data_IF_314186810597
#
_entry.id   IF_314186810597
#
_cell.length_a   1.000
_cell.length_b   1.000
_cell.length_c   1.000
_cell.angle_alpha   90.00
_cell.angle_beta   90.00
_cell.angle_gamma   90.00
#
_symmetry.space_group_name_H-M   'P 1'
#
loop_
_entity.id
_entity.type
_entity.pdbx_description
1 polymer ?
#
# COMPACT_ATOMS: atom_id res chain seq x y z
N UNK A 1 24.54 56.21 0.69
CA UNK A 1 24.49 56.67 -0.58
C UNK A 1 25.20 55.99 -1.42
N UNK A 2 24.93 54.80 -2.24
CA UNK A 2 25.55 54.04 -3.19
C UNK A 2 24.79 53.91 -4.22
N UNK A 3 24.81 54.83 -5.73
CA UNK A 3 24.00 54.43 -6.39
C UNK A 3 23.92 53.60 -7.07
N UNK A 4 23.56 52.86 -7.98
CA UNK A 4 23.32 51.76 -9.01
C UNK A 4 22.64 52.17 -10.40
N UNK A 5 23.85 52.48 -11.42
CA UNK A 5 23.60 52.69 -12.78
C UNK A 5 23.03 51.52 -13.35
N UNK A 6 21.76 51.75 -13.84
CA UNK A 6 21.17 50.87 -14.81
C UNK A 6 21.64 50.32 -16.04
N UNK A 7 22.12 49.25 -17.15
CA UNK A 7 22.48 49.12 -18.29
C UNK A 7 21.84 49.12 -19.08
N UNK A 8 21.34 49.54 -20.28
CA UNK A 8 20.39 48.98 -21.43
C UNK A 8 21.22 48.09 -22.15
N UNK A 9 19.74 47.37 -22.56
CA UNK A 9 20.23 46.08 -23.25
C UNK A 9 19.63 46.37 -25.00
N UNK A 10 20.46 46.60 -25.68
CA UNK A 10 20.19 47.14 -27.14
C UNK A 10 19.31 45.61 -27.60
N UNK A 11 18.47 45.48 -28.10
CA UNK A 11 18.04 44.45 -29.00
C UNK A 11 18.54 44.74 -30.31
N UNK A 12 19.49 44.07 -31.03
CA UNK A 12 20.11 43.45 -32.68
C UNK A 12 19.15 42.34 -32.80
N UNK A 13 17.83 43.31 -33.69
CA UNK A 13 16.99 42.23 -34.28
C UNK A 13 17.23 42.23 -36.15
N UNK A 14 17.87 41.11 -36.33
CA UNK A 14 18.54 40.33 -37.67
C UNK A 14 17.81 39.60 -38.58
N UNK A 15 17.54 40.38 -39.65
CA UNK A 15 16.29 40.15 -40.52
C UNK A 15 17.21 38.69 -41.34
N UNK A 16 16.59 37.76 -41.92
CA UNK A 16 17.43 37.13 -42.67
C UNK A 16 17.68 35.39 -42.98
N UNK A 17 15.89 34.97 -42.90
CA UNK A 17 15.67 33.65 -42.92
C UNK A 17 14.58 33.62 -43.79
N UNK A 18 14.05 34.25 -45.21
CA UNK A 18 13.31 33.79 -45.77
C UNK A 18 13.10 33.21 -46.73
N UNK A 19 14.39 32.84 -47.53
CA UNK A 19 14.40 32.26 -49.02
C UNK A 19 14.39 30.72 -48.96
N UNK A 20 14.61 30.29 -48.06
CA UNK A 20 14.54 28.31 -47.88
C UNK A 20 13.82 27.42 -47.33
N UNK A 21 12.27 27.71 -47.29
CA UNK A 21 11.17 27.64 -47.09
C UNK A 21 10.55 26.65 -48.20
N UNK A 22 10.42 27.17 -49.36
CA UNK A 22 9.53 26.88 -50.27
C UNK A 22 10.18 26.24 -51.41
N UNK A 23 11.43 25.66 -51.24
CA UNK A 23 11.91 24.91 -52.19
C UNK A 23 12.07 23.47 -51.65
N UNK A 24 11.73 22.98 -50.37
CA UNK A 24 11.91 21.64 -49.89
C UNK A 24 10.44 20.91 -49.73
N UNK A 25 9.05 21.84 -49.64
CA UNK A 25 8.25 20.95 -49.80
C UNK A 25 7.33 20.38 -50.85
N UNK A 26 7.82 21.02 -52.06
CA UNK A 26 8.16 20.57 -53.41
C UNK A 26 8.78 19.15 -53.82
N UNK A 27 9.80 18.99 -53.37
CA UNK A 27 10.80 17.54 -53.33
C UNK A 27 9.31 16.19 -52.53
N UNK A 28 9.20 16.39 -51.57
CA UNK A 28 8.37 15.60 -50.72
C UNK A 28 7.04 14.96 -51.29
N UNK A 29 6.50 15.70 -52.12
CA UNK A 29 5.26 15.91 -52.77
C UNK A 29 5.41 14.63 -54.00
N UNK A 30 6.39 14.34 -54.59
CA UNK A 30 6.81 13.81 -55.18
C UNK A 30 6.98 12.36 -55.29
N UNK A 31 7.21 11.52 -53.88
CA UNK A 31 7.54 10.18 -53.58
C UNK A 31 6.80 9.64 -53.23
N UNK A 32 5.15 10.39 -52.84
CA UNK A 32 4.11 9.13 -52.86
C UNK A 32 3.00 8.77 -53.42
N UNK A 33 3.68 8.92 -54.73
CA UNK A 33 2.65 8.30 -55.82
C UNK A 33 3.08 7.11 -56.62
N UNK A 34 3.55 6.47 -56.28
CA UNK A 34 3.76 4.59 -56.79
C UNK A 34 4.20 3.73 -56.04
N UNK A 35 3.13 3.42 -54.99
CA UNK A 35 2.91 1.78 -54.59
C UNK A 35 1.60 1.51 -54.40
N UNK A 36 1.00 1.55 -55.87
CA UNK A 36 -0.44 1.20 -55.66
C UNK A 36 -0.07 -0.22 -56.95
N UNK A 37 -1.05 -1.30 -56.81
CA UNK A 37 -1.60 -2.35 -57.08
C UNK A 37 -0.46 -3.50 -57.32
N UNK A 38 -0.08 -4.40 -56.12
CA UNK A 38 -0.45 -5.81 -56.73
C UNK A 38 -1.42 -6.54 -55.37
N UNK A 39 -2.61 -6.65 -55.97
CA UNK A 39 -3.51 -7.40 -55.44
C UNK A 39 -2.99 -8.98 -55.94
N UNK A 40 -2.95 -9.92 -54.49
CA UNK A 40 -2.60 -11.53 -54.54
C UNK A 40 -3.45 -11.64 -53.26
N UNK A 41 -4.36 -12.31 -54.00
CA UNK A 41 -5.62 -13.41 -53.36
C UNK A 41 -4.56 -14.38 -52.77
N UNK A 42 -4.83 -14.73 -51.43
CA UNK A 42 -4.02 -15.89 -50.52
C UNK A 42 -4.88 -15.84 -49.01
N UNK A 43 -5.79 -16.36 -48.83
CA UNK A 43 -6.86 -16.50 -47.78
C UNK A 43 -5.91 -17.38 -47.02
N UNK A 44 -5.08 -17.42 -45.73
CA UNK A 44 -5.11 -17.87 -44.86
C UNK A 44 -5.03 -17.69 -43.94
N UNK A 45 -6.11 -17.83 -43.47
CA UNK A 45 -6.87 -17.87 -41.70
C UNK A 45 -5.14 -18.13 -41.04
N UNK A 46 -4.93 -17.03 -40.83
CA UNK A 46 -3.47 -16.41 -39.49
C UNK A 46 -4.37 -16.94 -38.40
N UNK A 47 -5.06 -18.30 -37.97
CA UNK A 47 -5.16 -18.47 -36.65
C UNK A 47 -4.08 -17.67 -35.71
N UNK A 48 -4.82 -16.47 -35.40
CA UNK A 48 -4.58 -15.25 -34.24
C UNK A 48 -4.27 -16.32 -33.05
N UNK A 49 -3.39 -17.18 -32.92
CA UNK A 49 -2.77 -17.44 -31.60
C UNK A 49 -2.81 -15.78 -30.83
N UNK A 50 -3.27 -15.15 -30.64
CA UNK A 50 -2.80 -13.66 -29.28
C UNK A 50 -2.66 -14.06 -28.07
N UNK A 51 -1.63 -14.81 -27.94
CA UNK A 51 -1.19 -14.90 -26.33
C UNK A 51 -0.12 -13.54 -26.40
N UNK A 52 -0.59 -12.52 -26.28
CA UNK A 52 0.10 -11.24 -25.82
C UNK A 52 -0.11 -11.36 -24.48
N UNK A 53 0.94 -11.42 -23.83
CA UNK A 53 1.10 -10.92 -22.46
C UNK A 53 0.35 -9.91 -22.13
N UNK A 54 -0.70 -10.04 -21.42
CA UNK A 54 -1.17 -8.52 -20.81
C UNK A 54 -0.89 -7.95 -20.12
N UNK A 55 -0.50 -6.28 -20.07
CA UNK A 55 0.56 -5.78 -19.30
C UNK A 55 0.26 -5.99 -18.03
N UNK A 56 1.66 -6.28 -17.08
CA UNK A 56 1.57 -6.83 -16.23
C UNK A 56 0.87 -5.88 -15.10
N UNK A 57 0.23 -6.33 -14.11
CA UNK A 57 -1.13 -5.72 -12.58
C UNK A 57 0.44 -4.98 -12.07
N UNK A 58 0.70 -4.17 -11.82
CA UNK A 58 1.39 -3.06 -10.84
C UNK A 58 0.65 -3.52 -9.33
N UNK A 59 1.48 -4.06 -8.77
CA UNK A 59 1.14 -4.35 -7.30
C UNK A 59 2.29 -3.51 -6.01
N UNK A 60 1.62 -2.48 -5.46
CA UNK A 60 2.79 -2.02 -4.32
C UNK A 60 2.62 -2.53 -3.19
N UNK A 61 3.79 -2.34 -2.41
CA UNK A 61 3.80 -2.67 -1.52
C UNK A 61 4.93 -2.09 -0.55
N UNK A 62 5.03 -1.81 0.83
CA UNK A 62 6.08 -1.12 1.42
C UNK A 62 6.42 -2.16 2.85
N UNK A 63 7.59 -1.62 3.90
CA UNK A 63 8.05 -2.05 4.75
C UNK A 63 6.63 -2.70 5.79
N UNK A 64 6.15 -3.90 5.55
CA UNK A 64 5.53 -4.24 6.36
C UNK A 64 5.98 -6.17 6.47
N UNK A 65 5.96 -6.61 7.74
CA UNK A 65 5.88 -8.03 7.68
C UNK A 65 5.57 -9.19 7.03
N UNK A 66 4.42 -9.01 6.98
CA UNK A 66 3.45 -9.27 6.29
C UNK A 66 2.96 -9.11 5.16
N UNK A 67 3.14 -8.64 4.50
CA UNK A 67 3.56 -8.24 3.07
C UNK A 67 4.40 -8.53 2.38
N UNK A 68 5.44 -9.27 2.77
CA UNK A 68 6.67 -9.69 2.30
C UNK A 68 6.37 -11.37 1.83
N UNK A 69 5.25 -11.68 2.07
CA UNK A 69 5.04 -13.03 0.98
C UNK A 69 4.86 -12.47 0.10
N UNK A 70 4.20 -11.48 -0.66
CA UNK A 70 4.40 -11.49 -2.10
C UNK A 70 5.77 -11.24 -2.92
N UNK A 71 7.13 -11.36 -2.26
CA UNK A 71 7.90 -11.72 -2.69
C UNK A 71 8.40 -13.45 -1.85
N UNK A 72 7.45 -13.69 -1.75
CA UNK A 72 7.66 -15.60 -1.46
C UNK A 72 6.76 -15.92 -2.70
N UNK A 73 5.82 -15.34 -2.96
CA UNK A 73 4.93 -14.91 -4.45
C UNK A 73 5.92 -15.42 -5.62
N UNK A 74 6.66 -14.31 -5.51
CA UNK A 74 7.43 -14.21 -6.84
C UNK A 74 8.85 -14.90 -6.76
N UNK A 75 9.49 -15.38 -5.83
CA UNK A 75 10.68 -15.90 -5.71
C UNK A 75 10.37 -17.75 -6.08
N UNK A 76 9.28 -18.15 -5.73
CA UNK A 76 8.43 -19.47 -6.12
C UNK A 76 8.24 -19.53 -7.03
N UNK A 77 7.88 -18.08 -8.13
CA UNK A 77 7.02 -18.52 -9.60
C UNK A 77 5.48 -18.35 -9.37
N UNK A 78 5.23 -18.29 -8.34
CA UNK A 78 3.82 -18.89 -7.96
C UNK A 78 2.40 -17.45 -8.58
N UNK A 79 3.00 -16.36 -9.02
CA UNK A 79 2.38 -15.91 -10.07
C UNK A 79 2.36 -16.61 -11.72
N UNK A 80 3.12 -16.94 -12.45
CA UNK A 80 3.75 -17.14 -13.62
C UNK A 80 2.78 -18.58 -13.41
N UNK A 81 3.16 -19.32 -12.42
CA UNK A 81 2.21 -21.09 -12.11
C UNK A 81 0.69 -20.41 -12.25
N UNK A 82 0.26 -19.86 -11.84
CA UNK A 82 -0.99 -19.05 -11.96
C UNK A 82 -1.77 -18.86 -13.42
N UNK A 83 -0.47 -18.38 -14.25
CA UNK A 83 -0.62 -17.58 -15.42
C UNK A 83 -1.00 -15.95 -15.17
N UNK A 84 -0.44 -15.26 -14.28
CA UNK A 84 -0.61 -14.39 -14.05
C UNK A 84 0.17 -13.08 -14.20
N UNK A 85 0.52 -12.09 -14.99
CA UNK A 85 1.62 -11.52 -14.89
C UNK A 85 1.78 -10.30 -13.88
N UNK A 86 2.65 -9.85 -12.84
CA UNK A 86 2.55 -8.78 -11.87
C UNK A 86 3.74 -8.15 -11.33
N UNK A 87 3.53 -7.05 -11.60
CA UNK A 87 5.30 -6.45 -10.90
C UNK A 87 5.24 -5.53 -9.52
N UNK A 88 5.74 -6.28 -8.91
CA UNK A 88 5.80 -5.75 -7.48
C UNK A 88 6.84 -4.45 -6.78
N UNK A 89 5.83 -3.54 -7.01
CA UNK A 89 6.37 -1.81 -6.87
C UNK A 89 6.60 -2.05 -5.61
N UNK A 90 7.92 -1.62 -5.19
CA UNK A 90 8.34 -1.17 -3.83
C UNK A 90 8.16 0.06 -3.65
N UNK A 91 7.59 0.92 -2.52
CA UNK A 91 7.71 2.00 -1.70
C UNK A 91 8.06 2.29 -0.32
N UNK A 92 9.46 2.15 -0.45
CA UNK A 92 9.54 2.64 0.96
C UNK A 92 9.24 3.44 2.33
N UNK A 93 8.59 4.64 1.91
CA UNK A 93 7.61 5.43 2.23
C UNK A 93 6.00 4.94 2.25
N UNK A 94 5.17 4.78 3.05
CA UNK A 94 3.93 4.08 2.84
C UNK A 94 2.92 5.02 2.38
N UNK A 95 2.76 6.14 3.05
CA UNK A 95 1.68 7.14 2.57
C UNK A 95 2.35 7.24 0.77
N UNK A 96 3.49 7.36 0.20
CA UNK A 96 3.60 7.74 -1.12
C UNK A 96 3.09 5.86 -2.13
N UNK A 97 2.95 4.85 -1.53
CA UNK A 97 1.98 3.56 -1.86
C UNK A 97 0.62 4.16 -2.11
N UNK A 98 -0.22 4.25 -1.09
CA UNK A 98 -1.45 4.96 -0.95
C UNK A 98 -1.55 5.94 -1.35
N UNK A 99 -0.71 7.09 -2.31
CA UNK A 99 -1.01 8.33 -3.09
C UNK A 99 -0.70 7.74 -4.33
N UNK A 100 0.09 6.69 -4.50
CA UNK A 100 -0.27 5.98 -6.00
C UNK A 100 -1.12 4.93 -6.36
N UNK A 101 -1.89 4.72 -5.34
CA UNK A 101 -2.94 3.58 -5.42
C UNK A 101 -4.14 4.83 -6.19
N UNK A 102 -4.02 5.73 -5.92
CA UNK A 102 -5.23 6.75 -5.55
C UNK A 102 -5.35 7.81 -6.43
N UNK A 103 -3.70 7.82 -7.00
CA UNK A 103 -3.27 8.45 -8.66
C UNK A 103 -3.75 7.70 -10.00
N UNK A 104 -3.48 6.29 -9.53
CA UNK A 104 -3.81 5.18 -10.52
C UNK A 104 -2.34 4.92 -11.08
N UNK A 105 -1.04 5.42 -10.31
CA UNK A 105 0.21 4.56 -11.11
C UNK A 105 0.46 3.55 -10.90
N UNK A 106 -0.05 2.43 -9.75
CA UNK A 106 -0.43 1.42 -9.52
C UNK A 106 -1.76 0.89 -9.82
N UNK A 107 -1.94 -0.47 -9.52
CA UNK A 107 -3.02 -0.98 -10.11
C UNK A 107 -3.69 -1.72 -8.96
N UNK A 108 -2.67 -2.04 -8.04
CA UNK A 108 -3.20 -2.83 -6.68
C UNK A 108 -2.25 -2.56 -5.39
N UNK A 109 -2.29 -2.38 -3.99
CA UNK A 109 -1.66 -1.61 -3.00
C UNK A 109 -1.84 -2.80 -2.00
N UNK A 110 -0.75 -3.49 -1.34
CA UNK A 110 -0.90 -3.65 0.49
C UNK A 110 -1.08 -2.29 0.89
N UNK A 111 -2.50 -2.64 1.88
CA UNK A 111 -2.79 -1.30 2.52
C UNK A 111 -3.92 -1.94 3.61
N UNK A 112 -3.95 -0.86 4.88
CA UNK A 112 -4.74 -1.06 5.81
C UNK A 112 -5.76 -0.38 6.06
N UNK A 113 -6.95 -1.32 6.70
CA UNK A 113 -8.46 -1.45 6.37
C UNK A 113 -8.80 0.27 6.30
N UNK A 114 -8.33 0.91 7.62
CA UNK A 114 -8.23 2.17 7.80
C UNK A 114 -7.92 3.31 6.58
N UNK A 115 -6.91 2.71 6.11
CA UNK A 115 -6.09 3.73 4.70
C UNK A 115 -7.22 3.64 3.55
N UNK A 116 -7.77 2.85 3.56
CA UNK A 116 -8.46 2.73 2.18
C UNK A 116 -9.71 3.25 2.48
N UNK A 117 -10.46 3.48 4.29
CA UNK A 117 -11.81 4.78 4.30
C UNK A 117 -11.50 6.16 4.06
N UNK A 118 -10.35 6.84 3.81
CA UNK A 118 -10.87 8.58 3.88
C UNK A 118 -10.27 8.47 1.85
N UNK A 119 -9.72 7.96 1.23
CA UNK A 119 -9.99 7.77 -0.60
C UNK A 119 -11.66 6.83 -1.30
N UNK A 120 -12.42 6.10 0.00
CA UNK A 120 -13.00 5.65 -0.55
C UNK A 120 -14.63 6.78 -0.32
N UNK A 121 -14.41 7.40 1.43
CA UNK A 121 -15.18 8.56 1.70
C UNK A 121 -15.30 9.78 0.18
N UNK A 122 -14.18 9.95 0.05
CA UNK A 122 -14.01 10.70 -1.38
C UNK A 122 -14.62 10.53 -2.49
N UNK A 123 -15.00 8.84 -3.05
CA UNK A 123 -15.47 8.41 -3.68
C UNK A 123 -15.01 7.98 -4.93
N UNK A 124 -13.35 7.44 -4.35
CA UNK A 124 -12.24 6.94 -5.26
C UNK A 124 -12.66 5.50 -5.54
N UNK A 125 -12.91 4.81 -6.21
CA UNK A 125 -13.23 3.80 -7.00
C UNK A 125 -11.89 2.05 -6.47
N UNK A 126 -12.44 2.27 -5.13
CA UNK A 126 -11.21 1.32 -4.74
C UNK A 126 -12.26 -0.42 -4.41
N UNK A 127 -11.56 -1.57 -4.59
CA UNK A 127 -11.91 -2.99 -3.57
C UNK A 127 -10.81 -3.35 -3.29
N UNK A 128 -10.83 -3.55 -2.05
CA UNK A 128 -10.52 -4.73 -1.10
C UNK A 128 -11.22 -6.50 -1.16
N UNK A 129 -10.37 -7.36 -2.03
CA UNK A 129 -10.35 -7.74 -2.23
C UNK A 129 -9.45 -9.60 -1.29
N UNK A 130 -9.10 -8.92 -0.40
CA UNK A 130 -7.95 -10.29 0.41
C UNK A 130 -7.62 -9.52 1.60
N UNK A 131 -7.57 -10.42 2.66
CA UNK A 131 -7.01 -9.81 4.06
C UNK A 131 -5.74 -10.47 4.06
N UNK A 132 -4.41 -9.80 3.82
CA UNK A 132 -3.33 -10.44 4.27
C UNK A 132 -3.23 -11.05 5.15
N UNK A 133 -3.06 -9.88 6.26
CA UNK A 133 -2.81 -10.22 7.87
C UNK A 133 -4.26 -9.36 8.63
N UNK A 134 -3.30 -9.43 9.71
CA UNK A 134 -4.04 -8.69 10.91
C UNK A 134 -2.27 -8.03 11.79
N UNK A 135 -2.84 -6.95 12.07
CA UNK A 135 -1.49 -6.06 13.24
C UNK A 135 -2.09 -7.22 14.51
N UNK A 136 -0.85 -8.05 15.45
CA UNK A 136 -1.16 -8.25 16.52
C UNK A 136 0.40 -8.29 16.92
N UNK A 137 0.21 -6.71 17.39
CA UNK A 137 1.21 -6.34 18.00
C UNK A 137 2.68 -5.72 17.12
N UNK A 138 2.72 -5.90 15.80
CA UNK A 138 3.44 -4.98 14.78
C UNK A 138 3.18 -3.29 15.11
N UNK A 139 2.24 -3.35 15.20
CA UNK A 139 2.32 -1.38 15.53
C UNK A 139 2.34 -1.11 16.94
N UNK A 140 2.66 -0.38 17.62
CA UNK A 140 2.91 0.26 18.92
C UNK A 140 3.01 2.06 18.95
N UNK A 141 2.78 2.45 20.26
CA UNK A 141 3.19 3.53 20.98
C UNK A 141 4.43 3.27 21.67
N UNK A 142 5.89 3.41 21.31
CA UNK A 142 6.75 3.76 22.07
C UNK A 142 7.02 4.89 23.04
N UNK A 143 7.47 5.08 23.81
CA UNK A 143 8.00 6.14 24.85
C UNK A 143 9.42 6.08 25.50
N UNK A 144 9.58 6.89 26.05
CA UNK A 144 11.11 7.04 26.77
C UNK A 144 10.35 6.26 27.94
N UNK A 145 11.48 5.95 28.56
CA UNK A 145 11.91 4.56 30.37
C UNK A 145 10.94 5.96 31.29
N UNK A 146 10.58 7.45 31.64
CA UNK A 146 10.20 8.11 31.84
C UNK A 146 8.81 8.14 32.22
N UNK A 147 7.83 7.68 31.01
CA UNK A 147 6.24 7.59 30.86
C UNK A 147 5.96 6.20 31.27
N UNK A 148 4.99 6.33 31.92
CA UNK A 148 4.69 4.73 32.55
C UNK A 148 3.25 4.42 31.98
N UNK A 149 2.20 5.70 31.45
CA UNK A 149 0.95 5.08 31.62
C UNK A 149 0.38 6.15 30.29
N UNK A 150 -0.44 5.29 29.29
CA UNK A 150 -1.30 6.45 28.77
C UNK A 150 -1.55 7.75 29.73
N UNK A 151 -1.65 8.28 30.38
CA UNK A 151 -2.06 9.58 30.84
C UNK A 151 -1.28 10.38 30.74
N UNK A 152 0.40 10.04 31.05
CA UNK A 152 1.91 10.24 30.61
C UNK A 152 1.70 10.96 29.96
N UNK A 153 1.04 10.48 28.14
CA UNK A 153 1.41 11.39 27.13
C UNK A 153 0.89 12.79 27.02
N UNK A 154 -0.14 13.63 28.13
CA UNK A 154 -0.09 14.84 27.98
C UNK A 154 0.94 15.81 28.62
N UNK A 155 0.67 16.24 27.16
CA UNK A 155 2.11 17.54 26.96
C UNK A 155 3.01 17.20 26.25
N UNK A 156 3.17 15.88 25.97
CA UNK A 156 4.12 15.12 25.76
C UNK A 156 4.50 15.19 23.72
N UNK A 157 6.02 15.63 22.85
CA UNK A 157 5.86 15.35 21.78
C UNK A 157 5.68 13.82 21.55
N UNK A 158 4.83 13.64 20.49
CA UNK A 158 4.34 12.55 19.75
C UNK A 158 4.76 13.00 18.54
N UNK A 159 5.72 11.24 17.52
CA UNK A 159 5.36 11.56 16.15
C UNK A 159 4.64 10.28 15.65
N UNK A 160 4.18 10.69 14.53
CA UNK A 160 2.98 9.80 14.01
C UNK A 160 2.76 10.39 12.82
N UNK A 161 2.67 9.27 11.70
CA UNK A 161 2.23 9.62 10.02
C UNK A 161 0.64 9.90 9.94
N UNK A 162 0.38 11.65 10.42
CA UNK A 162 -0.86 12.00 10.29
C UNK A 162 -2.09 11.28 9.35
N UNK A 163 -2.99 10.95 9.42
CA UNK A 163 -4.18 10.55 8.44
C UNK A 163 -4.02 9.04 7.99
N UNK A 164 -2.68 8.69 8.87
CA UNK A 164 -2.45 6.72 8.71
C UNK A 164 -3.13 6.26 10.04
N UNK A 165 -2.97 5.02 9.56
CA UNK A 165 -3.32 3.85 10.39
C UNK A 165 -2.46 4.07 12.09
N UNK A 166 -0.99 4.52 11.61
CA UNK A 166 -0.31 5.03 13.40
C UNK A 166 -1.17 6.48 14.24
N UNK A 167 -1.77 7.10 12.91
CA UNK A 167 -2.19 8.04 13.64
C UNK A 167 -3.99 7.66 14.29
N UNK A 168 -4.22 6.85 13.72
CA UNK A 168 -5.70 5.97 14.44
C UNK A 168 -5.52 5.26 14.93
N UNK A 169 -4.17 4.32 15.93
CA UNK A 169 -3.62 3.52 16.76
C UNK A 169 -3.54 4.42 17.92
N UNK A 170 -2.81 5.91 17.35
CA UNK A 170 -2.67 7.15 18.57
C UNK A 170 -3.79 7.40 19.39
N UNK A 171 -4.51 7.79 18.14
CA UNK A 171 -5.89 8.66 18.65
C UNK A 171 -6.91 7.23 19.49
N UNK A 172 -7.04 6.00 19.01
CA UNK A 172 -7.39 4.93 19.96
C UNK A 172 -6.62 4.78 21.62
N UNK A 173 -5.51 4.94 21.37
CA UNK A 173 -4.31 5.00 23.05
C UNK A 173 -5.07 6.05 23.62
N UNK A 174 -5.21 7.53 22.93
CA UNK A 174 -5.44 8.42 24.23
C UNK A 174 -6.73 8.23 24.07
N UNK A 175 -8.09 8.04 23.40
CA UNK A 175 -9.44 7.67 24.00
C UNK A 175 -9.32 6.89 25.23
N UNK A 176 -8.99 5.81 25.23
CA UNK A 176 -8.55 4.34 26.36
C UNK A 176 -8.17 5.22 27.68
N UNK A 177 -7.26 6.36 27.15
CA UNK A 177 -6.53 7.18 28.69
C UNK A 177 -7.44 8.14 28.81
N UNK A 178 -8.90 8.66 28.66
CA UNK A 178 -9.80 9.70 28.87
C UNK A 178 -9.10 11.26 28.13
N UNK A 179 -7.72 11.17 26.99
CA UNK A 179 -7.09 12.04 26.66
C UNK A 179 -7.79 12.74 24.76
N UNK A 180 -7.67 13.75 24.54
CA UNK A 180 -8.14 14.06 22.99
C UNK A 180 -6.82 14.67 22.22
N UNK A 181 -6.96 14.58 21.19
CA UNK A 181 -5.57 14.70 20.48
C UNK A 181 -4.88 16.27 20.61
N UNK A 182 -5.89 17.18 21.49
CA UNK A 182 -4.99 18.65 21.56
C UNK A 182 -4.39 18.44 23.00
N UNK A 183 -4.24 17.16 23.85
CA UNK A 183 -3.60 16.90 24.86
C UNK A 183 -1.88 16.57 24.80
N UNK A 184 -1.91 15.86 23.45
CA UNK A 184 -0.55 16.10 23.11
C UNK A 184 0.07 16.65 22.02
N UNK A 185 1.75 16.95 21.58
CA UNK A 185 1.67 17.91 20.66
C UNK A 185 2.39 17.06 19.74
N UNK A 186 1.74 16.91 18.17
CA UNK A 186 2.23 16.38 17.06
C UNK A 186 3.00 16.97 16.44
N UNK A 187 4.28 15.68 16.04
CA UNK A 187 4.96 16.01 14.95
C UNK A 187 4.46 15.15 13.86
N UNK A 188 4.21 15.65 12.90
CA UNK A 188 3.75 14.83 11.50
C UNK A 188 5.22 14.46 10.80
N UNK A 189 5.43 12.74 11.03
CA UNK A 189 6.77 12.34 10.55
C UNK A 189 6.34 11.04 9.94
N UNK A 190 7.34 11.02 9.12
CA UNK A 190 7.06 9.38 8.25
C UNK A 190 7.73 8.11 9.58
N UNK A 191 6.68 6.98 8.88
CA UNK A 191 7.68 6.26 10.28
C UNK A 191 8.99 5.89 10.25
N UNK A 192 9.63 6.13 8.56
CA UNK A 192 11.08 6.02 8.54
C UNK A 192 11.76 7.44 9.14
N UNK A 193 11.19 7.84 9.38
CA UNK A 193 11.94 9.33 10.16
C UNK A 193 11.73 9.08 11.46
N UNK A 194 10.48 8.87 12.32
CA UNK A 194 9.99 9.04 13.54
C UNK A 194 10.63 7.95 14.41
N UNK A 195 11.28 7.04 13.53
CA UNK A 195 11.70 5.27 14.24
C UNK A 195 13.49 6.23 14.53
N UNK A 196 14.00 6.57 13.85
CA UNK A 196 15.43 7.40 13.92
C UNK A 196 15.18 8.63 15.15
N UNK A 197 14.42 9.04 14.65
CA UNK A 197 14.34 10.66 15.53
C UNK A 197 14.12 10.47 17.10
N UNK A 198 13.19 9.19 17.38
CA UNK A 198 12.88 8.50 18.67
C UNK A 198 14.00 8.06 19.14
N UNK A 199 14.95 7.30 18.58
CA UNK A 199 16.52 6.64 18.94
C UNK A 199 17.05 7.75 18.95
N UNK A 200 16.94 8.77 18.94
CA UNK A 200 18.24 10.08 18.92
C UNK A 200 17.57 10.88 20.11
N UNK A 201 16.40 10.47 20.38
CA UNK A 201 15.84 11.22 21.87
C UNK A 201 15.08 12.54 21.59
N UNK A 202 15.10 12.51 20.68
CA UNK A 202 14.37 14.45 20.25
C UNK A 202 12.67 14.13 20.10
N UNK A 203 12.30 13.01 20.43
CA UNK A 203 10.85 12.38 20.92
C UNK A 203 10.33 11.85 21.96
N UNK A 204 8.98 12.20 22.81
CA UNK A 204 8.85 11.77 24.29
C UNK A 204 8.24 10.42 23.87
N UNK A 205 7.71 10.01 22.54
CA UNK A 205 6.92 8.97 22.02
C UNK A 205 6.83 8.87 20.67
N UNK A 206 6.44 7.97 20.03
CA UNK A 206 6.50 7.57 18.54
C UNK A 206 5.19 6.54 18.17
N UNK A 207 4.93 6.39 17.18
CA UNK A 207 3.71 5.36 16.82
C UNK A 207 4.80 4.69 15.84
N UNK A 208 4.83 3.56 15.80
CA UNK A 208 6.30 2.79 14.70
C UNK A 208 5.10 1.53 13.99
N UNK A 209 5.23 1.32 13.14
CA UNK A 209 5.16 -0.51 13.23
C UNK A 209 6.74 -1.39 12.96
N UNK A 210 6.82 -2.63 12.53
CA UNK A 210 7.96 -3.23 12.49
C UNK A 210 8.62 -3.02 11.22
N UNK A 211 9.53 -2.85 11.02
CA UNK A 211 10.80 -2.91 12.19
C UNK A 211 11.19 -1.90 12.91
N UNK A 212 10.69 -1.34 12.53
CA UNK A 212 11.13 0.62 13.23
C UNK A 212 10.58 0.52 14.93
N UNK A 213 9.92 -0.34 14.73
CA UNK A 213 8.78 -0.34 16.49
C UNK A 213 10.33 -1.48 17.04
N UNK A 214 10.56 -2.38 16.86
CA UNK A 214 11.54 -2.94 17.70
C UNK A 214 13.25 -2.36 17.33
N UNK A 215 13.51 -1.89 16.57
CA UNK A 215 14.35 -0.74 16.55
C UNK A 215 14.23 0.23 17.76
N UNK A 216 13.44 0.55 17.76
CA UNK A 216 13.10 1.72 18.92
C UNK A 216 13.01 1.32 20.05
N UNK A 217 12.63 0.34 20.68
CA UNK A 217 12.65 -0.49 21.80
C UNK A 217 14.44 -0.92 22.09
N UNK A 218 15.02 -1.46 21.00
CA UNK A 218 16.05 -1.46 21.56
C UNK A 218 17.25 -1.21 21.56
N UNK A 219 16.92 -0.16 20.24
CA UNK A 219 18.51 0.51 20.35
C UNK A 219 17.90 2.10 21.01
N UNK A 220 16.94 2.73 20.94
CA UNK A 220 16.30 4.13 21.85
C UNK A 220 16.29 3.59 22.87
N UNK A 221 16.24 2.33 23.79
CA UNK A 221 16.04 2.29 24.89
C UNK A 221 14.57 2.73 25.46
N UNK A 222 13.26 2.64 24.23
CA UNK A 222 11.62 2.62 23.97
C UNK A 222 11.04 1.76 24.59
N UNK A 223 9.91 2.18 25.40
CA UNK A 223 9.06 1.06 26.52
C UNK A 223 7.73 1.22 25.38
N UNK A 224 7.58 -0.12 25.12
CA UNK A 224 6.32 -0.31 24.35
C UNK A 224 5.08 0.04 25.74
N UNK A 225 4.30 0.83 25.21
CA UNK A 225 3.29 1.41 26.02
C UNK A 225 1.89 0.86 25.69
N UNK A 226 1.45 0.95 24.63
CA UNK A 226 0.28 0.66 23.99
C UNK A 226 0.83 -0.48 22.56
N UNK A 227 -0.18 -0.96 22.08
CA UNK A 227 0.26 -1.71 20.88
C UNK A 227 -1.31 -2.25 20.00
N UNK A 228 -1.31 -2.85 18.97
CA UNK A 228 -2.50 -3.34 17.87
C UNK A 228 -2.81 -4.66 19.14
N UNK A 229 -2.36 -5.24 19.74
CA UNK A 229 -2.37 -6.11 20.89
C UNK A 229 -3.62 -6.02 21.87
N UNK A 230 -3.55 -4.71 22.06
CA UNK A 230 -4.67 -4.10 22.92
C UNK A 230 -5.99 -3.42 22.39
N UNK A 231 -5.94 -3.62 20.65
CA UNK A 231 -7.06 -3.67 19.94
C UNK A 231 -7.31 -4.63 18.96
N UNK A 232 -7.44 -5.67 19.48
CA UNK A 232 -7.77 -7.13 18.72
C UNK A 232 -8.22 -6.85 17.06
N UNK A 233 -8.17 -7.00 16.35
CA UNK A 233 -8.96 -7.12 14.88
C UNK A 233 -8.99 -5.26 14.24
N UNK A 234 -8.44 -4.43 15.06
CA UNK A 234 -8.79 -2.69 14.73
C UNK A 234 -7.70 -2.59 13.30
N UNK A 235 -6.66 -3.45 13.01
CA UNK A 235 -5.80 -3.40 12.12
C UNK A 235 -5.65 -4.40 11.10
N UNK A 236 -6.49 -4.72 9.99
CA UNK A 236 -6.58 -5.79 9.11
C UNK A 236 -5.94 -5.23 7.96
N UNK A 237 -5.03 -5.95 7.41
CA UNK A 237 -4.46 -5.36 6.11
C UNK A 237 -4.46 -6.01 5.12
N UNK A 238 -5.19 -5.41 3.98
CA UNK A 238 -6.12 -5.56 2.56
C UNK A 238 -5.41 -5.31 1.45
N UNK A 239 -4.99 -6.78 0.72
CA UNK A 239 -5.00 -6.10 -0.81
C UNK A 239 -6.26 -5.40 -1.64
N UNK A 240 -5.98 -4.19 -2.13
CA UNK A 240 -6.49 -3.37 -2.43
C UNK A 240 -6.60 -3.03 -4.17
N UNK A 241 -7.59 -3.21 -4.90
CA UNK A 241 -7.22 -3.10 -6.01
C UNK A 241 -8.13 -1.30 -6.50
N UNK A 242 -7.86 -0.63 -7.57
CA UNK A 242 -8.86 -0.18 -8.56
C UNK A 242 -9.60 -0.98 -9.01
N UNK A 243 -10.91 -0.62 -8.77
CA UNK A 243 -12.03 -0.72 -8.83
C UNK A 243 -11.77 -1.54 -10.65
N UNK A 244 -11.67 -0.54 -11.58
CA UNK A 244 -11.30 -1.27 -12.64
C UNK A 244 -11.06 -1.91 -12.98
N UNK A 245 -9.78 -2.95 -12.28
CA UNK A 245 -9.15 -4.13 -12.43
C UNK A 245 -9.85 -5.00 -12.01
N UNK A 246 -10.77 -4.86 -11.28
CA UNK A 246 -11.36 -5.80 -10.78
C UNK A 246 -12.62 -6.30 -11.41
N UNK A 247 -13.37 -5.23 -12.94
CA UNK A 247 -13.83 -5.40 -13.26
C UNK A 247 -13.62 -5.70 -14.62
N UNK A 248 -12.60 -5.33 -14.74
CA UNK A 248 -11.91 -5.92 -16.38
C UNK A 248 -11.29 -7.10 -16.48
N UNK A 249 -10.37 -7.24 -15.38
CA UNK A 249 -9.52 -8.25 -15.29
C UNK A 249 -9.59 -8.87 -13.78
N UNK A 250 -11.25 -9.69 -13.91
CA UNK A 250 -11.21 -10.55 -12.68
C UNK A 250 -10.73 -11.68 -12.64
N UNK A 251 -10.57 -12.82 -13.53
CA UNK A 251 -9.36 -13.60 -13.75
C UNK A 251 -8.30 -13.55 -13.25
N UNK A 252 -7.73 -12.15 -13.71
CA UNK A 252 -6.33 -11.83 -13.32
C UNK A 252 -6.04 -11.91 -11.62
N UNK A 253 -7.23 -11.52 -11.05
CA UNK A 253 -7.49 -10.78 -9.56
C UNK A 253 -7.44 -11.83 -8.87
N UNK A 254 -8.24 -13.56 -9.49
CA UNK A 254 -8.24 -14.33 -8.83
C UNK A 254 -6.62 -15.25 -8.41
N UNK A 255 -6.32 -15.00 -9.80
CA UNK A 255 -5.12 -15.95 -10.00
C UNK A 255 -4.30 -15.53 -8.87
N UNK A 256 -4.25 -14.04 -8.45
CA UNK A 256 -3.28 -13.51 -7.55
C UNK A 256 -3.41 -14.21 -6.90
N UNK A 257 -5.32 -13.80 -6.09
CA UNK A 257 -5.49 -14.10 -4.69
C UNK A 257 -5.32 -15.83 -4.70
N UNK A 258 -5.13 -16.60 -5.62
CA UNK A 258 -4.80 -18.13 -5.43
C UNK A 258 -2.87 -18.31 -5.42
N UNK A 259 -2.23 -17.41 -5.88
CA UNK A 259 -0.58 -17.31 -5.83
C UNK A 259 -0.53 -16.76 -4.61
N UNK A 260 -1.24 -16.23 -3.80
CA UNK A 260 -1.10 -16.16 -2.23
C UNK A 260 -1.18 -17.04 -1.02
N UNK A 261 -2.67 -17.79 -1.91
CA UNK A 261 -2.15 -18.93 -1.24
C UNK A 261 -1.77 -19.95 -1.32
N UNK A 262 -1.29 -20.43 -2.06
CA UNK A 262 -0.41 -20.82 -2.92
C UNK A 262 1.29 -21.18 -2.08
N UNK A 263 1.55 -19.44 -1.80
CA UNK A 263 2.71 -19.10 -1.16
C UNK A 263 2.70 -19.26 0.62
N UNK A 264 0.80 -18.91 0.96
CA UNK A 264 0.81 -19.79 2.22
C UNK A 264 1.08 -21.22 2.63
N UNK A 265 0.57 -22.30 1.55
CA UNK A 265 0.90 -23.81 1.60
C UNK A 265 2.43 -23.83 2.18
N UNK A 266 3.29 -23.23 0.87
CA UNK A 266 4.72 -23.72 0.53
C UNK A 266 4.78 -22.90 1.82
N UNK A 267 4.91 -22.15 2.25
CA UNK A 267 5.33 -21.44 4.01
C UNK A 267 5.22 -22.52 4.73
N UNK A 268 3.84 -22.83 4.81
CA UNK A 268 3.57 -23.86 5.82
C UNK A 268 4.68 -25.35 5.80
N UNK A 269 4.82 -25.46 4.62
CA UNK A 269 5.45 -26.81 4.04
C UNK A 269 7.15 -26.56 4.64
N UNK A 270 7.66 -25.19 4.08
CA UNK A 270 8.83 -24.94 3.96
C UNK A 270 9.33 -23.57 4.88
N UNK A 271 8.94 -23.73 6.25
CA UNK A 271 8.86 -22.42 6.99
C UNK A 271 10.38 -21.96 7.03
N UNK A 272 11.58 -22.68 7.26
CA UNK A 272 12.98 -21.95 6.96
C UNK A 272 13.17 -21.36 6.07
N UNK A 273 13.07 -22.23 4.65
CA UNK A 273 13.64 -21.51 3.33
C UNK A 273 12.46 -20.14 2.76
N UNK A 274 12.03 -19.99 3.51
CA UNK A 274 10.24 -18.61 3.15
C UNK A 274 10.46 -18.28 4.15
N UNK A 275 11.11 -17.81 5.53
CA UNK A 275 11.78 -17.25 6.02
C UNK A 275 12.94 -16.59 5.66
N UNK A 276 14.04 -17.30 5.01
CA UNK A 276 14.94 -16.61 4.15
C UNK A 276 14.81 -15.76 3.38
N UNK A 277 13.66 -16.54 2.39
CA UNK A 277 13.30 -15.75 1.41
C UNK A 277 12.68 -14.25 1.40
N UNK A 278 11.40 -14.08 2.70
CA UNK A 278 11.24 -13.05 2.78
C UNK A 278 12.17 -11.72 3.16
N UNK A 279 13.09 -12.72 4.87
CA UNK A 279 13.89 -11.68 5.23
C UNK A 279 14.99 -11.12 4.20
N UNK A 280 15.59 -11.69 3.20
CA UNK A 280 15.93 -11.25 2.37
C UNK A 280 15.42 -10.17 1.57
N UNK A 281 14.15 -10.30 1.21
CA UNK A 281 13.47 -9.14 0.69
C UNK A 281 13.50 -7.68 1.38
N UNK A 282 12.92 -8.59 2.68
CA UNK A 282 12.89 -7.38 4.19
C UNK A 282 14.30 -6.36 4.09
N UNK A 283 15.27 -6.87 3.55
CA UNK A 283 16.55 -6.28 3.93
C UNK A 283 16.87 -6.86 5.40
N UNK A 284 16.44 -7.95 6.35
CA UNK A 284 16.60 -8.04 7.78
C UNK A 284 16.71 -9.21 7.99
N UNK A 285 17.91 -9.19 9.23
CA UNK A 285 18.70 -10.47 9.72
C UNK A 285 16.91 -11.34 9.94
N UNK A 286 17.70 -12.88 10.02
CA UNK A 286 16.20 -13.57 10.09
C UNK A 286 15.65 -13.81 10.98
N UNK A 287 16.16 -13.40 12.53
CA UNK A 287 15.81 -13.88 13.68
C UNK A 287 14.66 -12.13 14.02
N UNK A 288 15.39 -11.20 13.10
CA UNK A 288 14.78 -9.97 13.55
C UNK A 288 13.33 -9.82 12.64
N UNK A 289 13.45 -10.15 11.15
CA UNK A 289 12.55 -10.51 10.35
C UNK A 289 11.24 -11.51 11.03
N UNK A 290 11.72 -12.54 11.37
CA UNK A 290 10.70 -13.31 11.70
C UNK A 290 10.53 -13.01 13.21
N UNK A 291 10.65 -12.13 14.10
CA UNK A 291 10.05 -11.53 15.86
C UNK A 291 8.98 -10.52 14.85
N UNK A 292 9.27 -10.27 13.58
CA UNK A 292 8.40 -8.95 12.78
C UNK A 292 7.01 -9.62 12.64
N UNK A 293 7.49 -10.83 11.80
CA UNK A 293 6.00 -11.82 11.55
C UNK A 293 5.40 -12.56 12.60
N UNK A 294 6.57 -12.88 13.82
CA UNK A 294 5.38 -13.34 14.89
C UNK A 294 4.33 -12.57 15.78
N UNK A 295 4.72 -10.72 15.26
CA UNK A 295 3.82 -9.93 15.74
C UNK A 295 2.31 -9.35 14.62
N UNK A 296 2.38 -10.50 13.37
CA UNK A 296 1.23 -10.40 12.63
C UNK A 296 0.52 -11.79 12.68
N UNK A 297 -0.76 -11.52 12.63
CA UNK A 297 -1.77 -12.80 12.14
C UNK A 297 -1.89 -13.13 10.54
N UNK A 298 -0.93 -13.49 10.10
CA UNK A 298 -1.41 -14.20 8.61
C UNK A 298 -2.79 -15.08 8.33
N UNK A 299 -4.00 -14.28 7.80
CA UNK A 299 -4.91 -14.70 7.24
C UNK A 299 -4.78 -15.86 6.22
N UNK A 300 -5.16 -16.87 6.85
CA UNK A 300 -5.81 -18.33 5.78
C UNK A 300 -6.74 -18.14 5.43
N UNK A 301 -6.88 -18.99 4.11
CA UNK A 301 -8.25 -18.63 3.15
C UNK A 301 -9.71 -18.96 3.68
N UNK A 302 -9.91 -19.92 4.87
CA UNK A 302 -10.63 -19.46 5.65
C UNK A 302 -10.93 -18.54 6.49
N UNK A 303 -10.19 -18.27 7.19
CA UNK A 303 -10.15 -16.64 7.92
C UNK A 303 -10.51 -15.48 6.83
N UNK A 304 -9.96 -15.57 5.81
CA UNK A 304 -10.39 -14.57 4.66
C UNK A 304 -12.39 -14.68 4.43
N UNK A 305 -12.33 -15.52 4.32
CA UNK A 305 -14.10 -16.11 3.92
C UNK A 305 -14.62 -15.45 5.22
N UNK A 306 -13.96 -16.18 6.34
CA UNK A 306 -15.15 -15.40 7.51
C UNK A 306 -14.61 -13.66 7.51
N UNK A 307 -13.58 -13.50 7.02
CA UNK A 307 -13.26 -11.58 7.31
C UNK A 307 -13.96 -10.77 6.42
N UNK A 308 -14.77 -11.13 5.22
CA UNK A 308 -15.47 -10.64 4.27
C UNK A 308 -17.02 -10.98 4.61
N UNK A 309 -17.47 -12.02 5.31
CA UNK A 309 -18.63 -12.68 5.72
C UNK A 309 -19.50 -11.36 6.85
N UNK A 310 -20.67 -10.68 6.99
CA UNK A 310 -21.15 -9.90 8.12
C UNK A 310 -21.23 -10.08 9.02
N UNK A 311 -20.68 -9.76 9.97
CA UNK A 311 -20.95 -10.00 11.22
C UNK A 311 -21.07 -9.06 12.33
N UNK A 312 -20.77 -8.34 13.73
CA UNK A 312 -21.16 -7.84 14.71
C UNK A 312 -19.86 -7.88 15.78
N UNK A 313 -18.85 -7.97 15.02
CA UNK A 313 -17.43 -7.88 15.68
C UNK A 313 -16.42 -8.02 15.47
N UNK A 314 -14.83 -7.19 15.16
CA UNK A 314 -13.62 -7.29 14.63
C UNK A 314 -13.19 -8.43 14.25
N UNK A 315 -13.83 -9.80 14.05
CA UNK A 315 -13.74 -10.66 13.16
C UNK A 315 -14.50 -10.42 11.49
N UNK A 316 -15.39 -9.21 11.45
CA UNK A 316 -15.85 -8.82 10.49
C UNK A 316 -15.03 -7.33 9.90
N UNK A 317 -14.91 -7.49 8.88
CA UNK A 317 -14.31 -6.04 7.89
C UNK A 317 -15.62 -5.49 7.75
N UNK A 318 -16.59 -5.57 7.82
CA UNK A 318 -17.71 -4.38 7.50
C UNK A 318 -18.22 -3.91 9.26
N UNK A 319 -18.17 -4.61 9.62
CA UNK A 319 -18.17 -4.17 11.21
C UNK A 319 -16.81 -3.54 11.73
N UNK A 320 -15.63 -3.69 11.22
CA UNK A 320 -14.19 -3.21 11.56
C UNK A 320 -14.36 -1.61 10.69
N UNK A 321 -14.75 -1.33 9.82
CA UNK A 321 -14.82 -0.89 8.80
C UNK A 321 -16.37 0.56 9.29
N UNK A 322 -17.13 -0.10 9.56
CA UNK A 322 -17.87 0.57 10.52
C UNK A 322 -17.69 1.22 11.62
N UNK A 323 -16.81 0.72 12.44
CA UNK A 323 -16.51 1.41 13.96
C UNK A 323 -15.23 2.40 13.69
N UNK A 324 -14.23 1.80 12.61
CA UNK A 324 -13.06 2.44 12.34
C UNK A 324 -13.90 3.63 12.09
N UNK A 325 -14.71 3.52 10.79
CA UNK A 325 -14.88 5.36 9.81
C UNK A 325 -16.49 5.92 11.21
N UNK A 326 -17.07 5.26 11.97
CA UNK A 326 -17.93 6.15 13.02
C UNK A 326 -16.48 7.00 13.64
N UNK A 327 -15.48 6.24 14.32
CA UNK A 327 -14.65 6.27 14.80
C UNK A 327 -13.45 8.13 14.31
N UNK A 328 -13.22 7.69 12.90
CA UNK A 328 -12.41 9.15 12.16
C UNK A 328 -13.77 9.61 11.91
N UNK A 329 -15.10 10.07 11.39
CA UNK A 329 -15.79 10.96 11.26
C UNK A 329 -16.30 11.19 12.34
N UNK A 330 -16.00 11.25 13.85
CA UNK A 330 -16.75 11.42 15.20
C UNK A 330 -15.32 12.98 15.30
N UNK A 331 -13.90 12.70 14.68
CA UNK A 331 -12.80 13.41 14.88
C UNK A 331 -12.63 13.86 13.34
N UNK A 332 -14.08 14.30 12.47
CA UNK A 332 -13.98 15.21 11.62
C UNK A 332 -12.75 14.64 10.28
N UNK A 333 -12.17 13.36 10.66
CA UNK A 333 -10.58 12.76 9.85
C UNK A 333 -11.50 12.49 8.20
N UNK A 334 -12.93 12.18 8.35
CA UNK A 334 -13.53 11.39 7.30
C UNK A 334 -14.66 12.80 6.97
N UNK A 335 -15.23 12.95 5.76
CA UNK A 335 -16.66 13.73 5.32
C UNK A 335 -17.68 13.55 5.29
N UNK A 336 -17.38 11.59 5.00
CA UNK A 336 -18.76 10.74 4.99
C UNK A 336 -18.29 9.34 5.10
N UNK A 337 -19.36 8.49 6.44
CA UNK A 337 -18.91 7.12 6.48
C UNK A 337 -19.27 6.16 4.96
N UNK A 338 -18.29 6.02 4.23
CA UNK A 338 -17.95 5.02 3.17
C UNK A 338 -18.80 3.58 3.38
N UNK A 339 -20.11 2.92 2.67
CA UNK A 339 -20.55 2.01 2.97
C UNK A 339 -19.85 0.71 2.20
N UNK A 340 -19.69 0.54 3.70
CA UNK A 340 -18.76 -1.54 3.31
C UNK A 340 -18.63 -2.28 1.84
N UNK A 341 -19.76 -2.47 1.74
CA UNK A 341 -20.25 -3.44 0.13
C UNK A 341 -19.66 -2.33 -0.84
N UNK A 342 -19.61 -0.90 -1.06
CA UNK A 342 -18.81 -0.09 -2.13
C UNK A 342 -17.63 -0.67 -2.13
N UNK A 343 -16.45 -0.76 -1.24
CA UNK A 343 -15.29 -1.12 -1.42
C UNK A 343 -14.38 -2.63 -0.77
N UNK A 344 -15.84 -3.09 0.05
CA UNK A 344 -14.95 -4.46 -0.13
C UNK A 344 -15.84 -5.50 -0.58
N UNK A 345 -15.24 -6.76 -1.29
CA UNK A 345 -15.15 -7.12 -2.15
C UNK A 345 -14.89 -8.75 -2.08
N UNK A 346 -15.79 -9.54 -1.15
CA UNK A 346 -15.10 -10.45 -0.86
C UNK A 346 -15.99 -11.82 -1.72
N UNK A 347 -16.01 -11.59 -2.99
CA UNK A 347 -16.52 -12.93 -3.59
C UNK A 347 -15.22 -13.25 -4.27
N UNK A 348 -14.33 -12.37 -4.44
CA UNK A 348 -13.43 -13.34 -5.06
C UNK A 348 -12.28 -14.80 -4.05
N UNK A 349 -12.30 -14.13 -2.63
CA UNK A 349 -12.19 -15.19 -2.28
C UNK A 349 -12.81 -16.33 -1.54
N UNK A 350 -14.07 -16.42 -1.96
CA UNK A 350 -15.37 -17.17 -2.12
C UNK A 350 -15.15 -18.17 -3.06
N UNK A 351 -14.63 -17.57 -4.42
CA UNK A 351 -14.62 -18.37 -5.67
C UNK A 351 -13.44 -19.02 -5.77
N UNK A 352 -12.00 -18.64 -4.97
CA UNK A 352 -11.20 -19.10 -5.30
C UNK A 352 -11.29 -20.48 -3.81
N UNK A 353 -11.94 -20.35 -3.07
CA UNK A 353 -12.40 -21.07 -1.91
C UNK A 353 -13.11 -22.39 -2.50
N UNK A 354 -14.17 -22.35 -3.74
CA UNK A 354 -14.39 -22.71 -4.02
C UNK A 354 -13.40 -23.88 -5.25
N UNK A 355 -13.02 -23.57 -5.62
CA UNK A 355 -12.20 -23.93 -6.62
C UNK A 355 -10.86 -24.25 -6.37
N UNK A 356 -10.30 -24.51 -4.85
CA UNK A 356 -9.07 -24.83 -4.09
C UNK A 356 -9.96 -26.26 -3.07
N UNK A 357 -11.28 -26.22 -3.13
CA UNK A 357 -12.07 -27.00 -2.97
C UNK A 357 -12.32 -28.54 -3.76
N UNK A 358 -11.69 -28.37 -5.10
CA UNK A 358 -11.97 -29.46 -5.93
C UNK A 358 -11.13 -30.20 -6.29
#
# INVERSE_FOLDING_TARGET
MISFRAFPFTILYREGVRGMRQKTIFLMLAVLLTFTVISGCGSKEASTTAGGSKEPIKLALSPWPGWFVWYLVKEKGFFEKNGVNVDLVWFPVYSDSLSALASGKVDANSQTLSDTLAPASKGIKLKAVLVNDNSNGGDGVVVKPSINSLKDLKGKKVATELGTVDHLLMLTALEKAGLAEKDVTYTNMTVNDAGPAFIAGNLDAAVLWEPFLSKAIQEGKGKLLFSSKDTPGLIPDLLVFKEEITKNRPDDVKKIINAWFDALDYWKANPEESLKIMAKAAETPIDEYKAGVDSVKVFQLEDNVKAFTKGDSYDSLAFTSGKTAEFLKGLDMLSTIPKAETFLDGHFVEEVMKERKK
#
